data_IF_915323006140
#
_entry.id   IF_915323006140
#
_cell.length_a   1.000
_cell.length_b   1.000
_cell.length_c   1.000
_cell.angle_alpha   90.00
_cell.angle_beta   90.00
_cell.angle_gamma   90.00
#
_symmetry.space_group_name_H-M   'P 1'
#
loop_
_entity.id
_entity.type
_entity.pdbx_description
1 polymer ?
#
# COMPACT_ATOMS: atom_id res chain seq x y z
N UNK A 1 10.62 -76.65 11.40
CA UNK A 1 11.35 -75.38 11.67
C UNK A 1 9.70 -75.29 12.70
N UNK A 2 10.18 -74.75 13.85
CA UNK A 2 9.30 -74.52 15.05
C UNK A 2 9.24 -73.29 14.80
N UNK A 3 7.33 -73.64 15.56
CA UNK A 3 6.45 -72.59 15.40
C UNK A 3 7.21 -71.04 15.72
N UNK A 4 7.80 -70.96 16.91
CA UNK A 4 8.26 -70.10 17.73
C UNK A 4 9.25 -68.74 17.22
N UNK A 5 9.94 -69.78 15.78
CA UNK A 5 10.45 -69.26 14.85
C UNK A 5 10.22 -68.37 13.99
N UNK A 6 9.06 -68.64 13.22
CA UNK A 6 8.37 -68.03 12.70
C UNK A 6 7.73 -66.91 13.38
N UNK A 7 7.28 -66.53 14.19
CA UNK A 7 6.54 -65.53 15.07
C UNK A 7 7.39 -64.84 15.28
N UNK A 8 8.93 -65.52 15.90
CA UNK A 8 10.06 -64.32 15.57
C UNK A 8 10.39 -63.51 14.85
N UNK A 9 10.34 -64.13 13.37
CA UNK A 9 10.74 -63.62 12.74
C UNK A 9 9.70 -62.74 11.90
N UNK A 10 8.48 -62.70 11.90
CA UNK A 10 7.29 -61.83 11.71
C UNK A 10 7.26 -60.68 12.28
N UNK A 11 7.85 -60.94 14.32
CA UNK A 11 8.35 -59.79 14.40
C UNK A 11 8.89 -58.56 14.90
N UNK A 12 9.80 -59.42 14.50
CA UNK A 12 11.39 -59.01 13.12
C UNK A 12 10.53 -57.69 12.48
N UNK A 13 10.53 -58.43 11.07
CA UNK A 13 9.58 -57.66 9.92
C UNK A 13 8.80 -56.54 10.48
N UNK A 14 7.67 -56.87 10.82
CA UNK A 14 7.12 -55.90 11.57
C UNK A 14 7.54 -54.49 12.33
N UNK A 15 8.38 -54.94 13.10
CA UNK A 15 9.35 -54.03 13.66
C UNK A 15 9.82 -53.17 12.65
N UNK A 16 10.94 -53.71 11.77
CA UNK A 16 11.43 -52.91 10.74
C UNK A 16 10.45 -52.51 9.79
N UNK A 17 9.35 -52.55 9.63
CA UNK A 17 8.22 -51.71 8.88
C UNK A 17 8.37 -50.56 9.66
N UNK A 18 7.63 -50.91 10.74
CA UNK A 18 7.21 -49.68 11.48
C UNK A 18 8.59 -48.87 12.13
N UNK A 19 9.51 -49.33 12.14
CA UNK A 19 10.25 -48.13 12.49
C UNK A 19 10.68 -47.45 10.84
N UNK A 20 10.47 -48.03 9.59
CA UNK A 20 10.88 -47.30 8.10
C UNK A 20 9.54 -46.37 7.94
N UNK A 21 8.80 -46.59 8.41
CA UNK A 21 7.35 -46.25 8.20
C UNK A 21 6.90 -44.63 9.16
N UNK A 22 8.40 -44.73 10.26
CA UNK A 22 8.56 -43.67 11.31
C UNK A 22 9.17 -42.51 10.78
N UNK A 23 10.36 -43.60 10.56
CA UNK A 23 11.59 -42.67 9.40
C UNK A 23 10.94 -42.18 8.15
N UNK A 24 9.55 -42.51 7.27
CA UNK A 24 8.94 -41.79 6.29
C UNK A 24 8.47 -40.75 6.85
N UNK A 25 7.63 -40.77 8.09
CA UNK A 25 6.58 -39.94 8.37
C UNK A 25 7.68 -38.89 9.32
N UNK A 26 8.67 -39.07 9.57
CA UNK A 26 9.80 -37.87 10.13
C UNK A 26 10.46 -37.19 9.00
N UNK A 27 10.38 -37.94 7.74
CA UNK A 27 11.15 -36.70 6.39
C UNK A 27 10.16 -36.06 5.66
N UNK A 28 8.82 -35.99 6.62
CA UNK A 28 7.88 -34.94 5.75
C UNK A 28 7.70 -33.83 6.50
N UNK A 29 8.92 -33.74 7.86
CA UNK A 29 8.53 -32.33 8.89
C UNK A 29 9.27 -31.06 8.33
N UNK A 30 10.26 -31.05 6.97
CA UNK A 30 11.02 -29.54 7.02
C UNK A 30 10.51 -29.67 5.08
N UNK A 31 9.13 -29.36 4.94
CA UNK A 31 8.42 -28.86 4.21
C UNK A 31 9.19 -27.44 4.15
N UNK A 32 10.51 -27.06 3.77
CA UNK A 32 10.20 -25.89 4.04
C UNK A 32 9.47 -24.63 3.09
N UNK A 33 8.23 -24.52 3.90
CA UNK A 33 6.97 -23.34 3.99
C UNK A 33 7.71 -22.24 2.85
N UNK A 34 8.73 -22.94 1.86
CA UNK A 34 9.02 -21.49 0.54
C UNK A 34 7.49 -21.67 0.25
N UNK A 35 7.68 -19.60 0.85
CA UNK A 35 6.10 -19.22 0.39
C UNK A 35 6.26 -18.89 -0.98
N UNK A 36 5.50 -19.41 -1.76
CA UNK A 36 5.26 -19.51 -3.08
C UNK A 36 4.78 -17.86 -3.13
N UNK A 37 5.26 -16.89 -4.03
CA UNK A 37 4.66 -15.30 -4.60
C UNK A 37 2.96 -16.35 -5.26
N UNK A 38 2.06 -15.80 -3.82
CA UNK A 38 0.45 -16.42 -4.80
C UNK A 38 0.32 -14.53 -5.94
N UNK A 39 -0.01 -14.92 -6.98
CA UNK A 39 -0.30 -14.08 -8.14
C UNK A 39 -1.10 -12.81 -7.71
N UNK A 40 -2.12 -13.92 -6.33
CA UNK A 40 -3.18 -12.86 -6.18
C UNK A 40 -2.93 -12.39 -4.59
N UNK A 41 -2.11 -12.16 -4.06
CA UNK A 41 -1.37 -11.59 -2.61
C UNK A 41 -1.10 -9.78 -2.75
N UNK A 42 -1.79 -9.68 -1.76
CA UNK A 42 -2.10 -7.65 -1.84
C UNK A 42 -2.80 -7.07 -2.35
N UNK A 43 -2.96 -5.80 -1.98
CA UNK A 43 -3.78 -4.54 -2.57
C UNK A 43 -3.06 -3.83 -3.44
N UNK A 44 -3.74 -3.42 -4.65
CA UNK A 44 -3.12 -2.31 -5.29
C UNK A 44 -3.51 -0.71 -5.26
N UNK A 45 -2.77 -0.13 -4.76
CA UNK A 45 -3.27 1.32 -4.31
C UNK A 45 -3.02 2.21 -5.18
N UNK A 46 -4.20 3.10 -5.77
CA UNK A 46 -3.60 3.76 -7.02
C UNK A 46 -4.24 5.36 -6.56
N UNK A 47 -3.18 6.61 -7.11
CA UNK A 47 -3.70 7.72 -6.61
C UNK A 47 -3.42 8.46 -7.38
N UNK A 48 -4.74 9.42 -7.47
CA UNK A 48 -5.02 10.46 -7.94
C UNK A 48 -5.28 11.96 -7.60
N UNK A 49 -5.19 13.03 -8.47
CA UNK A 49 -5.73 14.41 -7.03
C UNK A 49 -6.23 15.24 -8.24
N UNK A 50 -6.15 15.76 -9.33
CA UNK A 50 -6.59 16.80 -10.74
C UNK A 50 -7.40 15.83 -11.80
N UNK A 51 -8.23 16.39 -12.56
CA UNK A 51 -8.87 15.89 -13.80
C UNK A 51 -8.93 17.24 -14.81
N UNK A 52 -8.10 16.87 -15.76
CA UNK A 52 -8.52 18.57 -17.16
C UNK A 52 -8.16 19.03 -16.56
N UNK A 53 -7.05 19.61 -15.55
CA UNK A 53 -6.38 20.89 -15.34
C UNK A 53 -5.27 20.91 -15.74
N UNK A 54 -4.59 21.11 -16.90
CA UNK A 54 -3.45 21.26 -17.65
C UNK A 54 -2.49 21.70 -17.67
N UNK A 55 -2.83 23.13 -16.51
CA UNK A 55 -1.99 23.82 -15.87
C UNK A 55 -1.02 23.11 -14.41
N UNK A 56 -1.45 21.78 -14.15
CA UNK A 56 -1.01 21.25 -13.15
C UNK A 56 -0.47 19.94 -13.38
N UNK A 57 0.26 19.55 -14.67
CA UNK A 57 0.51 18.13 -15.15
C UNK A 57 1.14 17.34 -13.91
N UNK A 58 1.70 17.76 -12.80
CA UNK A 58 2.59 16.82 -11.60
C UNK A 58 1.58 16.28 -11.01
N UNK A 59 0.33 16.41 -11.02
CA UNK A 59 -0.79 16.02 -10.34
C UNK A 59 -2.00 15.45 -10.96
N UNK A 60 -2.04 16.38 -12.43
CA UNK A 60 -3.46 16.15 -13.22
C UNK A 60 -3.37 15.03 -13.95
N UNK A 61 -4.49 14.55 -14.44
CA UNK A 61 -4.69 13.19 -15.53
C UNK A 61 -5.87 13.75 -16.24
N UNK A 62 -5.36 13.63 -17.34
CA UNK A 62 -6.91 14.05 -18.38
C UNK A 62 -8.01 12.85 -18.10
N UNK A 63 -9.07 13.24 -18.42
CA UNK A 63 -10.48 12.42 -17.90
C UNK A 63 -10.26 11.36 -18.74
N UNK A 64 -10.12 11.38 -19.86
CA UNK A 64 -9.64 10.03 -21.26
C UNK A 64 -9.01 9.11 -20.85
N UNK A 65 -7.78 9.11 -20.19
CA UNK A 65 -6.79 8.42 -19.88
C UNK A 65 -7.35 7.85 -18.77
N UNK A 66 -7.98 8.57 -17.55
CA UNK A 66 -9.01 8.32 -16.39
C UNK A 66 -9.67 7.10 -16.38
N UNK A 67 -10.46 7.65 -17.74
CA UNK A 67 -11.51 6.27 -17.94
C UNK A 67 -11.03 4.86 -19.12
N UNK A 68 -9.69 5.37 -19.43
CA UNK A 68 -9.02 3.98 -20.44
C UNK A 68 -8.12 2.87 -18.90
N UNK A 69 -7.75 4.23 -18.14
CA UNK A 69 -7.27 3.43 -16.65
C UNK A 69 -8.76 2.05 -16.00
N UNK A 70 -9.68 2.69 -15.69
CA UNK A 70 -10.73 1.90 -15.01
C UNK A 70 -11.13 0.84 -16.32
N UNK A 71 -11.07 1.00 -17.23
CA UNK A 71 -11.37 -0.25 -18.35
C UNK A 71 -10.52 -1.29 -18.49
N UNK A 72 -9.34 -0.64 -18.31
CA UNK A 72 -7.94 -1.42 -18.47
C UNK A 72 -8.05 -2.67 -17.13
N UNK A 73 -8.20 -2.10 -16.19
CA UNK A 73 -8.79 -2.63 -15.04
C UNK A 73 -9.85 -3.58 -14.95
N UNK A 74 -10.75 -3.23 -15.41
CA UNK A 74 -12.60 -4.10 -15.39
C UNK A 74 -12.00 -5.26 -16.75
N UNK A 75 -11.14 -4.77 -18.11
CA UNK A 75 -10.91 -6.22 -19.01
C UNK A 75 -10.06 -7.23 -18.36
N UNK A 76 -9.01 -6.99 -17.17
CA UNK A 76 -8.44 -7.32 -16.61
C UNK A 76 -8.99 -8.65 -15.62
N UNK A 77 -10.66 -8.13 -15.56
CA UNK A 77 -11.18 -8.70 -14.33
C UNK A 77 -10.95 -8.98 -12.73
N UNK A 78 -9.65 -7.27 -12.74
CA UNK A 78 -9.90 -6.76 -11.34
C UNK A 78 -10.51 -6.37 -10.73
N UNK A 79 -10.99 -6.03 -9.18
CA UNK A 79 -11.88 -5.49 -8.73
C UNK A 79 -11.39 -4.38 -8.05
N UNK A 80 -12.24 -3.42 -7.93
CA UNK A 80 -12.18 -2.67 -7.30
C UNK A 80 -12.67 -2.38 -5.70
N UNK A 81 -12.32 -2.44 -4.63
CA UNK A 81 -12.68 -3.04 -2.97
C UNK A 81 -13.17 -1.54 -2.80
N UNK A 82 -14.11 -2.01 -1.93
CA UNK A 82 -14.83 -0.52 -0.94
C UNK A 82 -13.75 -0.05 -0.15
N UNK A 83 -13.26 0.90 0.43
CA UNK A 83 -12.37 1.19 1.10
C UNK A 83 -12.92 0.75 2.94
N UNK A 84 -13.84 1.06 2.98
CA UNK A 84 -14.34 -0.70 4.27
C UNK A 84 -14.18 -1.31 4.49
N UNK A 85 -14.14 -2.20 3.01
CA UNK A 85 -14.06 -3.42 3.29
C UNK A 85 -12.04 -4.38 3.17
N UNK A 86 -11.47 -2.98 2.85
CA UNK A 86 -10.01 -3.34 3.16
C UNK A 86 -9.29 -4.25 3.58
N UNK A 87 -9.71 -4.23 4.53
CA UNK A 87 -9.40 -5.22 6.09
C UNK A 87 -9.66 -6.62 5.61
N UNK A 88 -11.34 -7.07 5.09
CA UNK A 88 -11.59 -8.54 4.93
C UNK A 88 -11.02 -8.75 3.37
N UNK A 89 -10.46 -7.91 2.71
CA UNK A 89 -9.84 -7.66 1.39
C UNK A 89 -8.62 -8.70 1.72
N UNK A 90 -8.09 -9.14 2.62
CA UNK A 90 -6.35 -9.70 2.62
C UNK A 90 -7.14 -11.03 3.27
N UNK A 91 -8.77 -11.35 3.95
CA UNK A 91 -8.93 -12.54 4.75
C UNK A 91 -9.27 -13.73 3.70
N UNK A 92 -9.97 -13.13 2.35
CA UNK A 92 -10.69 -13.92 1.53
C UNK A 92 -9.64 -14.73 0.45
N UNK A 93 -10.40 -16.00 0.39
CA UNK A 93 -9.00 -16.66 -0.96
C UNK A 93 -9.30 -16.02 -2.07
N UNK A 94 -8.24 -15.56 -3.23
CA UNK A 94 -8.06 -14.58 -3.87
C UNK A 94 -8.15 -15.31 -5.37
N UNK A 95 -9.52 -14.81 -6.49
CA UNK A 95 -9.52 -15.25 -7.07
C UNK A 95 -9.42 -14.30 -8.39
N UNK A 96 -8.96 -13.02 -7.36
CA UNK A 96 -9.08 -11.49 -8.30
C UNK A 96 -8.21 -10.67 -7.88
N UNK A 97 -7.17 -9.59 -8.50
CA UNK A 97 -6.29 -8.72 -7.78
C UNK A 97 -7.41 -7.63 -7.66
N UNK A 98 -7.08 -7.20 -6.67
CA UNK A 98 -7.92 -6.16 -5.76
C UNK A 98 -7.06 -4.73 -5.80
N UNK A 99 -8.11 -3.49 -6.49
CA UNK A 99 -7.24 -2.40 -6.86
C UNK A 99 -8.31 -1.34 -5.86
N UNK A 100 -7.58 -0.67 -4.81
CA UNK A 100 -7.73 0.62 -4.04
C UNK A 100 -7.70 2.10 -4.92
N UNK A 101 -8.77 2.79 -4.85
CA UNK A 101 -8.77 4.03 -5.82
C UNK A 101 -8.74 4.83 -4.59
N UNK A 102 -7.80 5.60 -4.50
CA UNK A 102 -7.80 6.85 -3.93
C UNK A 102 -7.56 8.57 -4.69
N UNK A 103 -8.28 9.58 -4.10
CA UNK A 103 -7.87 10.62 -4.39
C UNK A 103 -7.64 11.93 -3.63
N UNK A 104 -6.73 12.72 -3.50
CA UNK A 104 -6.30 13.59 -2.62
C UNK A 104 -6.74 14.69 -2.99
N UNK A 105 -6.67 15.77 -1.92
CA UNK A 105 -6.52 17.28 -1.43
C UNK A 105 -7.85 18.09 -2.09
N UNK A 106 -9.04 17.07 -2.87
CA UNK A 106 -10.13 17.29 -2.59
C UNK A 106 -10.38 18.47 -3.63
N UNK A 107 -9.77 18.75 -4.78
CA UNK A 107 -9.55 19.78 -5.75
C UNK A 107 -11.23 19.87 -6.45
N UNK A 108 -11.47 20.75 -6.74
CA UNK A 108 -12.98 21.03 -7.69
C UNK A 108 -12.95 20.56 -9.28
N UNK A 109 -11.76 20.09 -9.36
CA UNK A 109 -11.85 19.18 -11.08
C UNK A 109 -12.31 17.58 -10.88
N UNK A 110 -11.56 17.43 -9.69
CA UNK A 110 -12.46 16.22 -8.98
C UNK A 110 -14.05 15.70 -9.37
N UNK A 111 -14.61 16.60 -8.42
CA UNK A 111 -15.92 17.23 -8.35
C UNK A 111 -16.60 17.25 -9.31
N UNK A 112 -15.94 18.12 -10.33
CA UNK A 112 -16.84 18.44 -11.62
C UNK A 112 -16.56 18.02 -12.81
N UNK A 113 -15.48 16.94 -12.98
CA UNK A 113 -14.94 16.27 -13.80
C UNK A 113 -15.29 14.62 -13.31
N UNK A 114 -14.56 13.93 -12.69
CA UNK A 114 -14.64 12.45 -12.29
C UNK A 114 -15.31 12.24 -11.37
N UNK A 115 -16.07 12.87 -10.56
CA UNK A 115 -17.03 12.20 -9.48
C UNK A 115 -18.52 11.53 -10.48
N UNK A 116 -18.78 12.85 -11.55
CA UNK A 116 -19.94 12.13 -12.31
C UNK A 116 -19.99 10.87 -12.61
N UNK A 117 -18.33 10.46 -13.30
CA UNK A 117 -18.37 9.16 -13.76
C UNK A 117 -18.36 8.23 -12.67
N UNK A 118 -17.67 8.39 -11.33
CA UNK A 118 -17.33 7.41 -10.73
C UNK A 118 -19.00 7.00 -10.23
N UNK A 119 -19.60 8.13 -9.64
CA UNK A 119 -21.17 8.01 -9.24
C UNK A 119 -22.10 7.49 -10.29
N UNK A 120 -21.90 7.31 -11.43
CA UNK A 120 -22.72 6.78 -12.66
C UNK A 120 -22.27 4.94 -12.47
N UNK A 121 -20.92 5.06 -12.48
CA UNK A 121 -20.41 3.77 -12.67
C UNK A 121 -20.60 3.04 -10.75
N UNK A 122 -20.61 3.75 -9.97
CA UNK A 122 -20.54 3.36 -8.36
C UNK A 122 -19.33 2.32 -7.95
N UNK A 123 -18.03 3.20 -8.73
CA UNK A 123 -16.91 2.87 -8.67
C UNK A 123 -15.99 3.11 -6.91
N UNK A 124 -16.03 2.14 -5.95
CA UNK A 124 -15.84 2.94 -4.83
C UNK A 124 -13.90 3.35 -4.84
N UNK A 125 -13.96 4.51 -3.99
CA UNK A 125 -12.55 5.37 -3.48
C UNK A 125 -12.52 5.51 -2.50
N UNK A 126 -11.46 6.47 -1.64
CA UNK A 126 -11.32 6.97 -0.76
C UNK A 126 -10.88 8.47 -1.30
N UNK A 127 -11.82 9.24 -1.01
CA UNK A 127 -11.46 10.82 -1.08
C UNK A 127 -10.76 11.57 0.02
N UNK A 128 -9.56 12.18 0.03
CA UNK A 128 -8.54 12.32 0.93
C UNK A 128 -8.67 14.14 1.44
N UNK A 129 -8.81 14.62 2.32
CA UNK A 129 -9.50 15.67 2.24
C UNK A 129 -8.46 16.60 2.83
N UNK A 130 -8.24 17.99 2.82
CA UNK A 130 -7.31 18.72 3.78
C UNK A 130 -7.87 19.84 4.10
N UNK A 131 -8.49 20.21 5.16
CA UNK A 131 -9.51 20.57 5.92
C UNK A 131 -9.36 22.46 5.39
N UNK A 132 -7.92 23.01 5.39
CA UNK A 132 -7.77 24.25 5.78
C UNK A 132 -8.33 24.92 4.41
N UNK A 133 -7.88 24.39 2.79
CA UNK A 133 -7.97 24.63 1.61
C UNK A 133 -9.84 24.48 1.28
N UNK A 134 -10.63 23.66 2.28
CA UNK A 134 -11.99 23.52 1.47
C UNK A 134 -12.45 24.95 1.43
N UNK A 135 -13.27 24.87 0.21
CA UNK A 135 -14.02 26.22 -0.09
C UNK A 135 -13.12 27.32 -0.65
N UNK A 136 -12.29 27.14 -0.33
CA UNK A 136 -11.31 28.22 -1.66
C UNK A 136 -11.48 27.82 -3.40
N UNK A 137 -11.09 28.80 -3.96
CA UNK A 137 -11.18 28.41 -5.55
C UNK A 137 -10.20 27.64 -5.82
N UNK A 138 -10.70 26.47 -6.49
CA UNK A 138 -9.71 25.25 -6.98
C UNK A 138 -10.16 24.15 -6.14
N UNK A 139 -10.78 24.29 -5.30
CA UNK A 139 -10.79 22.91 -4.14
C UNK A 139 -12.44 23.11 -3.92
N UNK A 140 -13.46 22.06 -3.64
CA UNK A 140 -14.58 21.52 -3.18
C UNK A 140 -14.94 22.23 -1.87
N UNK A 141 -16.45 22.56 -2.18
CA UNK A 141 -17.04 22.78 -0.83
C UNK A 141 -16.94 21.83 -0.14
N UNK A 142 -17.70 22.21 1.37
CA UNK A 142 -18.00 21.13 2.24
C UNK A 142 -19.31 20.85 1.63
N UNK A 143 -20.55 21.29 0.89
CA UNK A 143 -21.52 20.65 0.72
C UNK A 143 -21.53 19.80 -0.39
N UNK A 144 -20.70 19.88 -1.22
CA UNK A 144 -20.09 18.86 -2.63
C UNK A 144 -18.89 17.47 -1.92
N UNK A 145 -18.52 17.67 -0.77
CA UNK A 145 -18.03 16.84 0.02
C UNK A 145 -18.70 15.84 1.00
N UNK A 146 -19.48 16.72 1.32
CA UNK A 146 -21.40 15.82 1.87
C UNK A 146 -21.86 15.28 1.25
N UNK A 147 -22.02 15.92 -0.13
CA UNK A 147 -22.58 14.81 -1.20
C UNK A 147 -21.73 13.58 -1.45
N UNK A 148 -20.56 13.67 -1.54
CA UNK A 148 -19.48 12.48 -1.67
C UNK A 148 -19.95 11.90 -0.78
N UNK A 149 -19.78 12.27 0.52
CA UNK A 149 -19.76 11.23 1.90
C UNK A 149 -21.28 10.31 1.58
N UNK A 150 -22.06 10.89 1.52
CA UNK A 150 -23.37 10.69 1.29
C UNK A 150 -23.72 9.20 0.71
N UNK A 151 -22.87 9.14 -0.26
CA UNK A 151 -23.21 7.90 -1.53
C UNK A 151 -22.49 6.77 -0.65
N UNK A 152 -22.94 5.77 -0.89
CA UNK A 152 -22.02 4.61 -0.42
C UNK A 152 -20.81 3.77 -0.79
N UNK A 153 -20.52 4.45 -1.73
CA UNK A 153 -19.20 3.79 -2.74
C UNK A 153 -17.71 5.22 -2.02
N UNK A 154 -18.49 6.56 -1.69
CA UNK A 154 -17.44 7.43 -1.51
C UNK A 154 -17.00 7.37 -0.25
N UNK A 155 -16.18 7.49 0.64
CA UNK A 155 -15.54 7.09 1.64
C UNK A 155 -14.30 8.83 1.37
N UNK A 156 -14.56 9.63 3.02
CA UNK A 156 -13.69 10.16 3.51
C UNK A 156 -12.50 10.29 3.81
N UNK A 157 -11.83 10.81 3.47
CA UNK A 157 -10.24 10.35 4.31
C UNK A 157 -9.66 11.30 4.94
N UNK A 158 -8.87 11.15 5.74
CA UNK A 158 -8.14 12.68 6.86
C UNK A 158 -6.80 12.55 5.74
N UNK A 159 -6.31 14.11 5.51
CA UNK A 159 -5.11 14.33 4.82
C UNK A 159 -4.60 15.75 5.49
N UNK A 160 -5.01 15.81 7.05
CA UNK A 160 -4.19 16.55 7.72
C UNK A 160 -5.20 18.65 7.04
N UNK A 161 -4.56 19.47 7.82
CA UNK A 161 -5.03 20.84 7.97
C UNK A 161 -4.74 21.50 7.34
N UNK A 162 -3.74 21.78 7.02
CA UNK A 162 -2.71 22.76 6.14
C UNK A 162 -2.04 22.12 4.82
N UNK A 163 -2.28 20.98 4.67
CA UNK A 163 -1.11 20.19 3.71
C UNK A 163 -0.05 20.56 3.50
N UNK A 164 0.89 21.27 4.50
CA UNK A 164 2.02 21.85 4.79
C UNK A 164 3.16 20.46 4.61
N UNK A 165 4.46 20.27 4.49
CA UNK A 165 5.71 19.46 4.82
C UNK A 165 5.55 19.32 6.27
N UNK A 166 4.48 18.55 6.55
CA UNK A 166 4.23 18.36 8.23
C UNK A 166 5.85 17.67 8.75
N UNK A 167 6.45 17.49 7.94
CA UNK A 167 7.77 16.59 8.79
C UNK A 167 8.59 17.83 9.06
N UNK A 168 8.42 18.63 8.64
CA UNK A 168 9.68 19.79 8.63
C UNK A 168 9.03 20.69 10.25
N UNK A 169 7.77 20.05 10.70
CA UNK A 169 7.47 21.00 11.95
C UNK A 169 7.84 20.08 13.41
N UNK A 170 7.09 20.94 14.10
CA UNK A 170 7.77 20.00 15.42
C UNK A 170 6.66 19.44 15.69
N UNK A 171 6.97 18.71 16.52
CA UNK A 171 5.96 17.61 17.21
C UNK A 171 4.70 17.99 17.38
N UNK A 172 4.78 18.91 17.94
CA UNK A 172 3.69 19.98 19.04
C UNK A 172 3.02 20.73 17.58
N UNK A 173 3.37 21.13 16.22
CA UNK A 173 2.84 21.54 15.37
C UNK A 173 2.11 20.46 14.86
N UNK A 174 2.58 19.49 14.17
CA UNK A 174 2.11 18.25 13.38
C UNK A 174 0.94 17.77 14.46
N UNK A 175 1.34 17.57 15.56
CA UNK A 175 -0.14 17.52 16.28
C UNK A 175 -1.46 18.09 16.60
N UNK A 176 -0.82 19.53 16.61
CA UNK A 176 -1.88 20.60 16.54
C UNK A 176 -3.10 20.57 15.11
N UNK A 177 -2.27 20.38 13.97
CA UNK A 177 -2.56 20.49 12.63
C UNK A 177 -3.42 19.52 12.36
N UNK A 178 -3.18 18.05 12.83
CA UNK A 178 -4.14 16.82 13.15
C UNK A 178 -5.76 17.06 13.46
N UNK A 179 -5.29 17.40 14.75
CA UNK A 179 -6.31 17.71 15.51
C UNK A 179 -7.39 18.76 15.42
N UNK A 180 -6.77 20.05 14.50
CA UNK A 180 -7.61 21.31 13.96
C UNK A 180 -7.99 20.40 12.80
N UNK A 181 -7.75 19.74 12.11
CA UNK A 181 -8.58 18.88 11.03
C UNK A 181 -9.38 17.83 11.43
N UNK A 182 -9.23 17.14 12.67
CA UNK A 182 -10.08 16.42 13.09
C UNK A 182 -11.55 17.23 14.03
N UNK A 183 -11.19 18.04 14.21
CA UNK A 183 -11.86 18.97 14.90
C UNK A 183 -13.39 19.49 13.87
N UNK A 184 -12.59 20.06 12.92
CA UNK A 184 -13.44 20.25 11.56
C UNK A 184 -14.07 19.35 10.93
N UNK A 185 -13.77 18.00 10.84
CA UNK A 185 -14.21 16.86 10.46
C UNK A 185 -15.43 16.18 11.43
N UNK A 186 -15.45 16.56 12.50
CA UNK A 186 -16.79 16.36 13.29
C UNK A 186 -17.57 17.62 13.09
N UNK A 187 -17.11 18.93 12.99
CA UNK A 187 -17.93 19.86 13.00
C UNK A 187 -18.83 19.81 11.57
N UNK A 188 -18.42 18.97 10.61
CA UNK A 188 -18.74 19.31 9.28
C UNK A 188 -19.23 18.22 8.48
N UNK A 189 -18.82 16.89 9.38
CA UNK A 189 -19.50 15.64 8.71
C UNK A 189 -19.80 14.53 10.31
N UNK A 190 -19.71 14.82 11.12
CA UNK A 190 -20.22 14.23 12.41
C UNK A 190 -19.52 13.35 13.24
N UNK A 191 -18.11 13.26 11.95
CA UNK A 191 -17.28 11.94 12.47
C UNK A 191 -16.21 12.46 12.11
N UNK A 192 -15.02 11.82 12.70
CA UNK A 192 -13.86 11.69 11.90
C UNK A 192 -13.05 10.68 11.13
N UNK A 193 -12.58 11.61 10.32
CA UNK A 193 -12.38 9.77 9.26
C UNK A 193 -11.26 8.60 9.85
N UNK A 194 -11.03 8.31 9.37
CA UNK A 194 -10.00 7.13 10.25
C UNK A 194 -9.36 6.19 9.10
N UNK A 195 -9.24 6.99 7.70
CA UNK A 195 -8.07 6.36 7.06
C UNK A 195 -7.60 7.82 6.54
N UNK A 196 -6.18 7.47 6.99
CA UNK A 196 -5.34 8.98 6.92
C UNK A 196 -4.37 8.46 5.47
N UNK A 197 -3.78 9.85 4.89
CA UNK A 197 -2.63 10.30 4.00
C UNK A 197 -2.09 11.39 4.13
N UNK A 198 -0.45 10.86 4.30
CA UNK A 198 0.67 11.98 4.69
C UNK A 198 0.36 12.66 3.64
N UNK A 199 1.24 13.91 3.81
CA UNK A 199 0.99 15.07 2.94
C UNK A 199 2.49 14.62 2.12
N UNK A 200 2.10 14.93 0.77
CA UNK A 200 3.38 14.16 0.08
C UNK A 200 4.15 13.32 0.27
N UNK A 201 3.22 12.65 0.94
CA UNK A 201 3.49 11.02 1.36
C UNK A 201 4.88 11.01 2.07
N UNK A 202 4.62 11.93 2.83
CA UNK A 202 6.40 12.53 3.88
C UNK A 202 6.15 11.89 5.42
N UNK A 203 6.88 11.30 6.08
CA UNK A 203 6.31 10.85 7.33
C UNK A 203 7.58 10.58 8.58
N UNK A 204 7.58 10.94 9.57
CA UNK A 204 8.73 10.19 10.68
C UNK A 204 7.99 9.50 11.17
N UNK A 205 9.07 8.85 11.89
CA UNK A 205 8.43 8.06 13.34
C UNK A 205 7.65 8.30 14.15
N UNK A 206 7.55 9.66 14.65
CA UNK A 206 7.23 10.18 15.45
C UNK A 206 5.48 10.51 15.25
N UNK A 207 6.04 10.80 13.33
CA UNK A 207 4.14 11.19 12.82
C UNK A 207 3.56 9.69 13.07
N UNK A 208 4.41 8.93 12.20
CA UNK A 208 3.62 7.30 12.02
C UNK A 208 3.07 6.87 13.76
N UNK A 209 3.92 6.93 14.71
CA UNK A 209 3.39 6.40 16.34
C UNK A 209 2.27 7.26 16.30
N UNK A 210 2.22 8.59 16.38
CA UNK A 210 0.89 9.11 16.38
C UNK A 210 -0.44 9.11 15.84
N UNK A 211 -0.47 8.94 14.59
CA UNK A 211 -1.01 8.27 13.57
C UNK A 211 -1.49 6.50 13.81
N UNK A 212 -0.83 5.82 14.04
CA UNK A 212 -1.20 4.90 14.89
C UNK A 212 -2.16 4.66 15.52
N UNK A 213 -2.37 6.00 16.67
CA UNK A 213 -2.71 5.29 17.98
C UNK A 213 -4.93 6.51 17.15
N UNK A 214 -4.73 7.04 16.56
CA UNK A 214 -5.69 7.81 16.21
C UNK A 214 -6.35 7.14 14.88
N UNK A 215 -5.63 6.62 13.82
CA UNK A 215 -6.21 5.95 12.43
C UNK A 215 -6.07 4.31 12.46
N UNK A 216 -6.85 4.07 11.57
CA UNK A 216 -6.89 2.56 11.15
C UNK A 216 -6.09 1.98 10.18
N UNK A 217 -5.60 3.00 9.01
CA UNK A 217 -4.90 3.01 8.18
C UNK A 217 -4.01 4.13 7.81
N UNK A 218 -2.75 4.05 7.09
CA UNK A 218 -2.20 5.40 6.95
C UNK A 218 -1.45 5.08 6.06
N UNK A 219 -1.93 5.93 4.66
CA UNK A 219 -1.21 5.93 3.36
C UNK A 219 0.32 7.15 2.91
N UNK A 220 1.26 6.47 2.81
CA UNK A 220 2.61 7.40 1.93
C UNK A 220 2.11 7.65 0.28
N UNK A 221 3.21 8.18 -0.19
CA UNK A 221 3.12 7.92 -1.66
C UNK A 221 3.95 7.21 -2.47
N UNK A 222 5.20 6.47 -1.93
CA UNK A 222 5.99 5.46 -2.14
C UNK A 222 5.22 4.61 -3.11
N UNK A 223 5.73 4.05 -4.07
CA UNK A 223 5.38 3.17 -4.78
C UNK A 223 5.32 1.61 -4.85
N UNK A 224 4.57 0.85 -4.71
CA UNK A 224 4.84 -0.44 -4.54
C UNK A 224 2.64 -0.92 -3.98
N UNK A 225 3.00 -2.14 -3.99
CA UNK A 225 1.58 -3.25 -3.37
C UNK A 225 1.63 -3.30 -2.11
N UNK A 226 0.05 -2.89 -1.53
CA UNK A 226 0.14 -3.08 -0.29
C UNK A 226 -0.20 -4.66 -0.31
N UNK A 227 0.71 -4.75 1.17
CA UNK A 227 1.03 -5.88 2.24
C UNK A 227 0.89 -5.87 3.28
N UNK A 228 -0.54 -6.48 3.89
CA UNK A 228 -1.01 -6.55 5.07
C UNK A 228 -0.43 -7.14 5.94
N UNK A 229 0.00 -8.06 5.76
CA UNK A 229 1.25 -8.45 6.76
C UNK A 229 2.28 -7.88 7.41
N UNK A 230 2.40 -6.24 6.42
CA UNK A 230 3.18 -5.08 6.75
C UNK A 230 2.76 -4.12 7.94
N UNK A 231 3.43 -3.26 7.92
CA UNK A 231 3.02 -1.95 8.65
C UNK A 231 1.94 -0.97 7.33
N UNK A 232 0.74 -0.96 9.01
CA UNK A 232 -0.48 -0.36 8.03
C UNK A 232 -0.77 1.10 8.00
N UNK A 233 0.77 1.77 9.03
CA UNK A 233 0.51 3.20 8.86
C UNK A 233 1.63 3.43 8.22
N UNK A 234 2.32 3.00 6.62
CA UNK A 234 2.64 3.81 5.57
C UNK A 234 2.48 2.82 4.57
N UNK A 235 1.27 2.85 3.59
CA UNK A 235 1.09 2.43 2.89
C UNK A 235 1.22 2.29 1.99
N UNK A 236 1.88 1.81 0.69
CA UNK A 236 2.16 2.26 -0.30
C UNK A 236 1.26 2.27 -1.47
N UNK A 237 1.45 3.65 -2.38
CA UNK A 237 0.11 3.66 -3.51
C UNK A 237 1.01 4.34 -4.54
N UNK A 238 0.47 4.23 -5.74
CA UNK A 238 0.96 4.39 -7.08
C UNK A 238 0.68 5.27 -7.72
N UNK A 239 1.66 6.59 -7.60
CA UNK A 239 0.79 8.09 -8.23
C UNK A 239 0.86 8.49 -9.16
N UNK A 240 -0.39 8.45 -9.69
CA UNK A 240 -0.98 8.72 -11.19
C UNK A 240 -0.82 10.25 -11.47
N UNK A 241 -0.45 11.04 -12.71
CA UNK A 241 -0.46 11.91 -13.19
C UNK A 241 -0.15 11.75 -15.15
N UNK A 242 0.05 13.13 -15.64
CA UNK A 242 -0.02 13.23 -17.06
C UNK A 242 1.43 12.63 -17.85
N UNK A 243 2.43 12.39 -16.12
CA UNK A 243 3.62 11.44 -17.22
C UNK A 243 3.56 10.22 -16.61
N UNK A 244 3.15 10.26 -15.45
CA UNK A 244 2.93 8.64 -14.60
C UNK A 244 1.89 7.62 -15.31
N UNK A 245 0.77 8.65 -16.00
CA UNK A 245 -0.40 7.75 -16.17
C UNK A 245 -0.54 7.23 -17.62
N UNK A 246 0.54 7.51 -18.39
CA UNK A 246 0.84 6.79 -19.97
C UNK A 246 -0.14 5.74 -20.27
N UNK A 247 -0.82 5.11 -20.32
CA UNK A 247 -0.87 3.31 -20.46
C UNK A 247 -0.27 2.58 -20.51
N UNK A 248 0.84 2.41 -21.36
CA UNK A 248 2.26 1.48 -20.84
C UNK A 248 2.34 1.00 -19.55
N UNK A 249 2.83 2.27 -19.09
CA UNK A 249 3.55 2.29 -17.80
C UNK A 249 2.66 1.85 -16.49
N UNK A 250 1.04 1.80 -16.49
CA UNK A 250 -0.05 1.69 -15.90
C UNK A 250 -0.38 0.55 -15.96
N UNK A 251 -0.46 -0.15 -17.45
CA UNK A 251 -0.16 -1.58 -17.55
C UNK A 251 0.98 -2.45 -16.83
N UNK A 252 2.11 -1.52 -16.56
CA UNK A 252 2.62 -2.41 -15.85
C UNK A 252 2.69 -2.17 -14.29
N UNK A 253 2.17 -1.24 -14.13
CA UNK A 253 2.14 -1.22 -12.61
C UNK A 253 0.91 -1.67 -12.15
N UNK A 254 -0.14 -2.03 -12.82
CA UNK A 254 -1.48 -2.92 -12.62
C UNK A 254 -1.12 -4.63 -12.37
N UNK A 255 -0.05 -5.01 -12.58
CA UNK A 255 0.57 -5.86 -12.49
C UNK A 255 1.80 -6.65 -12.23
N UNK A 256 2.17 -5.64 -11.09
CA UNK A 256 2.93 -5.81 -9.56
C UNK A 256 2.05 -6.52 -8.61
N UNK A 257 3.72 -7.00 -7.90
CA UNK A 257 3.12 -7.73 -6.91
C UNK A 257 3.64 -7.09 -5.26
N UNK A 258 3.39 -7.49 -4.15
CA UNK A 258 4.12 -7.28 -3.41
C UNK A 258 5.60 -7.59 -3.44
N UNK A 259 6.67 -6.65 -2.98
CA UNK A 259 7.98 -7.38 -3.02
C UNK A 259 7.72 -7.69 -0.76
N UNK A 260 7.76 -9.26 -1.07
CA UNK A 260 8.16 -9.42 0.25
C UNK A 260 9.93 -9.47 0.97
N UNK A 261 9.70 -8.77 2.13
CA UNK A 261 11.21 -8.58 2.88
C UNK A 261 10.51 -8.95 4.70
N UNK A 262 12.03 -8.86 5.16
CA UNK A 262 11.23 -9.26 6.83
C UNK A 262 11.62 -7.86 7.44
N UNK A 263 12.63 -6.96 7.32
CA UNK A 263 13.12 -5.59 7.82
C UNK A 263 13.77 -5.09 6.64
N UNK A 264 12.94 -3.32 6.71
CA UNK A 264 14.04 -2.77 6.20
C UNK A 264 14.34 -1.53 6.92
N UNK A 265 15.34 -1.10 6.67
CA UNK A 265 16.15 0.17 7.54
C UNK A 265 16.48 1.20 6.34
N UNK A 266 16.85 2.56 6.27
CA UNK A 266 16.15 3.05 7.95
C UNK A 266 14.88 3.24 8.57
N UNK A 267 14.41 2.60 9.99
CA UNK A 267 12.95 2.89 10.86
C UNK A 267 12.80 4.09 10.09
N UNK A 268 13.42 5.09 10.93
CA UNK A 268 13.03 6.91 10.39
C UNK A 268 13.05 7.16 8.90
N UNK A 269 12.45 7.99 8.60
CA UNK A 269 12.91 8.56 7.18
C UNK A 269 12.79 10.29 7.43
N UNK A 270 13.23 10.57 8.38
CA UNK A 270 13.17 12.10 8.40
C UNK A 270 14.85 11.74 8.23
N UNK A 271 15.78 12.91 7.36
CA UNK A 271 16.92 12.36 7.14
C UNK A 271 17.44 13.59 8.65
N UNK A 272 17.99 13.09 9.33
CA UNK A 272 19.14 14.26 10.51
C UNK A 272 20.53 14.39 9.96
N UNK A 273 21.03 15.38 10.63
CA UNK A 273 22.39 15.19 10.50
C UNK A 273 23.19 14.12 10.72
N UNK A 274 23.02 13.94 11.74
CA UNK A 274 23.12 12.42 12.44
C UNK A 274 23.64 11.64 12.03
N UNK A 275 21.91 11.28 10.78
CA UNK A 275 21.90 9.51 10.31
C UNK A 275 21.53 9.99 8.16
N UNK A 276 22.57 10.86 8.25
CA UNK A 276 22.59 11.13 6.62
C UNK A 276 24.57 11.05 6.34
N UNK A 277 24.38 10.47 5.28
CA UNK A 277 23.85 9.55 4.70
C UNK A 277 23.41 8.17 5.45
N UNK A 278 22.54 8.17 4.84
CA UNK A 278 22.04 6.58 5.81
C UNK A 278 22.33 5.42 5.26
N UNK A 279 22.00 4.48 6.46
CA UNK A 279 22.70 3.33 5.54
C UNK A 279 20.95 2.47 5.23
N UNK A 280 20.69 2.22 4.36
CA UNK A 280 19.79 1.53 3.61
C UNK A 280 20.26 -0.50 3.50
N UNK A 281 18.90 -0.55 4.07
CA UNK A 281 18.98 -2.49 4.14
C UNK A 281 17.53 -2.97 3.99
N UNK A 282 17.87 -3.79 3.22
CA UNK A 282 16.29 -4.61 3.29
C UNK A 282 16.73 -6.32 3.43
N UNK A 283 16.49 -6.76 4.66
CA UNK A 283 16.23 -8.10 4.62
C UNK A 283 15.19 -8.71 4.33
N UNK A 284 15.53 -10.05 3.42
CA UNK A 284 14.57 -11.04 2.81
C UNK A 284 14.37 -12.47 3.73
N UNK A 285 13.61 -12.72 3.35
CA UNK A 285 13.34 -14.38 3.82
C UNK A 285 14.08 -14.95 3.04
N UNK A 286 14.47 -16.58 3.43
CA UNK A 286 15.13 -17.30 3.37
C UNK A 286 14.43 -18.09 2.39
N UNK A 287 15.20 -18.35 1.00
CA UNK A 287 14.82 -18.95 -0.47
C UNK A 287 14.39 -18.00 -0.98
N UNK A 288 13.87 -16.89 -0.76
CA UNK A 288 13.01 -15.73 -1.75
C UNK A 288 13.76 -15.83 -3.06
N UNK A 289 12.93 -15.95 -4.04
CA UNK A 289 13.29 -16.31 -5.29
C UNK A 289 13.48 -14.69 -6.12
N UNK A 290 14.25 -14.47 -7.14
CA UNK A 290 14.49 -13.45 -7.54
C UNK A 290 14.75 -12.15 -7.22
N UNK A 291 15.98 -12.04 -5.66
CA UNK A 291 16.30 -11.29 -5.16
C UNK A 291 17.56 -10.42 -6.07
N UNK A 292 18.09 -11.68 -6.62
CA UNK A 292 19.64 -11.30 -7.12
C UNK A 292 19.49 -10.24 -8.55
N UNK A 293 18.02 -10.28 -9.01
CA UNK A 293 17.01 -9.70 -10.14
C UNK A 293 16.99 -8.20 -9.63
N UNK A 294 17.21 -7.36 -8.29
CA UNK A 294 16.50 -6.46 -7.89
C UNK A 294 17.72 -5.82 -8.45
N UNK A 295 17.24 -4.31 -8.75
CA UNK A 295 18.19 -3.54 -9.37
C UNK A 295 17.68 -1.87 -9.00
N UNK A 296 18.59 -1.49 -7.40
CA UNK A 296 18.11 -0.18 -6.57
C UNK A 296 18.80 1.16 -7.57
N UNK A 297 18.29 2.23 -7.13
CA UNK A 297 18.84 3.72 -7.93
C UNK A 297 18.51 4.62 -6.61
N UNK A 298 19.27 5.33 -6.31
CA UNK A 298 19.87 6.86 -5.54
C UNK A 298 19.55 7.47 -6.48
N UNK A 299 18.96 8.96 -5.59
CA UNK A 299 18.61 9.97 -6.26
C UNK A 299 19.56 10.67 -4.89
N UNK A 300 21.07 11.58 -5.42
CA UNK A 300 21.71 12.82 -4.37
C UNK A 300 21.73 13.74 -5.41
N UNK A 301 20.29 14.99 -5.18
CA UNK A 301 20.39 16.07 -6.23
C UNK A 301 19.76 15.93 -7.39
N UNK A 302 19.71 16.30 -8.81
CA UNK A 302 19.12 16.29 -9.71
C UNK A 302 19.12 14.66 -10.64
N UNK A 303 19.98 13.33 -10.00
CA UNK A 303 20.70 12.77 -10.99
C UNK A 303 19.93 11.49 -10.63
N UNK A 304 19.09 10.45 -11.22
CA UNK A 304 18.86 9.36 -10.48
C UNK A 304 20.04 8.58 -11.29
N UNK A 305 20.71 7.66 -10.26
CA UNK A 305 21.98 6.68 -10.63
C UNK A 305 21.71 5.38 -9.72
N UNK A 306 22.44 4.14 -10.66
CA UNK A 306 22.37 3.08 -10.26
C UNK A 306 23.11 2.40 -9.17
N UNK A 307 22.21 2.28 -8.08
CA UNK A 307 23.40 1.69 -6.59
C UNK A 307 24.12 1.09 -6.98
N UNK A 308 25.40 0.75 -6.28
CA UNK A 308 26.23 -0.47 -6.02
C UNK A 308 25.42 -1.30 -4.24
N UNK A 309 24.64 -2.44 -5.11
CA UNK A 309 23.70 -3.58 -4.23
C UNK A 309 25.27 -4.12 -3.62
N UNK A 310 25.33 -4.84 -2.61
CA UNK A 310 25.98 -5.67 -2.13
C UNK A 310 24.90 -6.77 -1.28
N UNK A 311 24.61 -7.95 -1.25
CA UNK A 311 24.05 -8.99 -1.07
C UNK A 311 24.94 -9.56 0.57
N UNK A 312 24.14 -10.13 1.28
CA UNK A 312 25.18 -10.57 2.19
C UNK A 312 23.70 -11.71 3.06
N UNK A 313 23.83 -12.68 3.23
CA UNK A 313 22.96 -13.44 4.07
C UNK A 313 21.32 -12.95 3.93
N UNK A 314 20.95 -12.95 2.43
CA UNK A 314 19.89 -12.65 2.10
C UNK A 314 19.36 -10.70 2.55
N UNK A 315 20.64 -10.14 3.17
CA UNK A 315 20.41 -8.66 3.09
C UNK A 315 21.05 -8.15 1.99
N UNK A 316 20.15 -7.11 1.36
CA UNK A 316 20.69 -6.42 0.63
C UNK A 316 20.95 -4.96 1.01
N UNK A 317 21.94 -4.31 1.21
CA UNK A 317 22.62 -3.13 1.40
C UNK A 317 22.98 -1.87 0.39
N UNK A 318 22.77 -1.10 0.63
CA UNK A 318 23.29 -0.33 -0.57
C UNK A 318 24.03 0.87 0.38
#
# INVERSE_FOLDING_TARGET
MSIKKIFSLAASIIKSFIVIFLFLLNSNAEENNIKQFSEDEGVLSIMYHRFDENKYPSTNIQMDIFMKHIKLIENLGYEFIHPNEFQKSFSVPKNKKKILLTIDDAFKSFYDVAWPYLKKNKIPFILFVSTEPIGNNGYMTWDQIKEVNNEKFGVIGHHSHSHEYLIDKSNKDFINDIETASSIFKKELGYVPKLFSYPFGEYSEFMRNYISKNFTYAFGQHSGVIDLNKEKYQLPRFPINENYGKIKRFTSIIKTYPLEYKNLNPIEKKLLKSNNPPVFSVEFFVNQKNIEKITCYSNEGDKWEKSNIKFTNNILNI
#
